data_IF_580979492640
#
_entry.id   IF_580979492640
#
_cell.length_a   1.000
_cell.length_b   1.000
_cell.length_c   1.000
_cell.angle_alpha   90.00
_cell.angle_beta   90.00
_cell.angle_gamma   90.00
#
_symmetry.space_group_name_H-M   'P 1'
#
loop_
_entity.id
_entity.type
_entity.pdbx_description
1 polymer ?
#
# COMPACT_ATOMS: atom_id res chain seq x y z
N UNK A 1 -76.40 -27.32 14.88
CA UNK A 1 -76.07 -25.74 14.66
C UNK A 1 -76.43 -25.30 16.24
N UNK A 2 -75.21 -24.84 16.69
CA UNK A 2 -75.08 -23.68 17.78
C UNK A 2 -73.81 -23.49 18.18
N UNK A 3 -73.26 -22.63 17.37
CA UNK A 3 -71.23 -22.26 17.74
C UNK A 3 -71.19 -21.71 19.47
N UNK A 4 -70.22 -22.09 20.12
CA UNK A 4 -70.04 -21.39 21.31
C UNK A 4 -68.84 -21.42 21.10
N UNK A 5 -69.04 -19.59 20.97
CA UNK A 5 -67.33 -18.61 21.12
C UNK A 5 -67.06 -18.67 21.88
N UNK A 6 -65.36 -19.30 21.79
CA UNK A 6 -64.12 -19.06 22.56
C UNK A 6 -63.62 -17.69 22.08
N UNK A 7 -63.49 -16.91 23.45
CA UNK A 7 -62.48 -15.60 23.64
C UNK A 7 -61.38 -16.06 24.18
N UNK A 8 -60.45 -15.70 23.32
CA UNK A 8 -58.91 -15.19 23.33
C UNK A 8 -58.05 -14.54 23.91
N UNK A 9 -57.19 -14.06 24.75
CA UNK A 9 -57.10 -12.80 25.55
C UNK A 9 -56.00 -13.08 25.38
N UNK A 10 -55.67 -11.57 24.22
CA UNK A 10 -54.18 -11.74 23.56
C UNK A 10 -53.19 -10.68 24.76
N UNK A 11 -52.34 -11.96 25.16
CA UNK A 11 -51.27 -10.97 25.97
C UNK A 11 -50.00 -10.37 25.21
N UNK A 12 -49.90 -8.71 25.06
CA UNK A 12 -49.20 -8.28 24.30
C UNK A 12 -47.39 -8.54 25.27
N UNK A 13 -46.72 -9.53 24.77
CA UNK A 13 -45.68 -9.48 25.42
C UNK A 13 -44.50 -8.26 24.57
N UNK A 14 -44.09 -7.27 25.39
CA UNK A 14 -43.19 -6.39 24.60
C UNK A 14 -42.02 -6.91 24.29
N UNK A 15 -41.76 -7.35 23.42
CA UNK A 15 -40.18 -8.11 22.73
C UNK A 15 -39.56 -7.03 22.83
N UNK A 16 -38.28 -6.68 24.14
CA UNK A 16 -37.47 -5.35 23.43
C UNK A 16 -36.56 -6.01 22.80
N UNK A 17 -36.90 -5.55 21.60
CA UNK A 17 -35.73 -5.81 20.08
C UNK A 17 -34.44 -4.96 20.53
N UNK A 18 -33.39 -5.92 21.09
CA UNK A 18 -31.85 -5.17 21.33
C UNK A 18 -31.38 -5.57 20.45
N UNK A 19 -31.48 -4.35 19.59
CA UNK A 19 -30.17 -4.29 18.21
C UNK A 19 -29.21 -4.66 18.66
N UNK A 20 -28.97 -6.10 18.04
CA UNK A 20 -27.63 -6.43 17.75
C UNK A 20 -26.95 -4.87 16.82
N UNK A 21 -25.64 -4.41 17.40
CA UNK A 21 -24.98 -3.79 17.37
C UNK A 21 -23.62 -4.66 16.99
N UNK A 22 -23.58 -5.32 15.89
CA UNK A 22 -22.42 -6.07 14.95
C UNK A 22 -21.86 -4.76 14.85
N UNK A 23 -20.52 -4.28 15.70
CA UNK A 23 -19.71 -3.60 15.50
C UNK A 23 -18.89 -4.29 15.01
N UNK A 24 -18.55 -3.32 13.37
CA UNK A 24 -17.48 -4.00 12.38
C UNK A 24 -16.64 -4.35 13.03
N UNK A 25 -16.15 -5.95 13.51
CA UNK A 25 -15.14 -6.04 14.64
C UNK A 25 -13.79 -6.04 13.01
N UNK A 26 -12.94 -5.19 13.46
CA UNK A 26 -12.00 -4.82 12.04
C UNK A 26 -10.82 -5.28 12.58
N UNK A 27 -11.09 -7.33 12.75
CA UNK A 27 -9.95 -8.14 12.83
C UNK A 27 -9.16 -8.23 11.50
N UNK A 28 -7.74 -7.54 11.81
CA UNK A 28 -7.06 -8.07 11.00
C UNK A 28 -6.95 -9.57 10.45
N UNK A 29 -6.72 -10.27 9.57
CA UNK A 29 -6.42 -11.54 9.41
C UNK A 29 -5.41 -11.82 10.06
N UNK A 30 -5.45 -13.39 10.58
CA UNK A 30 -4.64 -13.85 11.42
C UNK A 30 -3.43 -13.89 11.11
N UNK A 31 -2.46 -13.54 12.40
CA UNK A 31 -0.98 -12.67 12.08
C UNK A 31 -0.56 -11.39 11.57
N UNK A 32 -1.79 -10.77 11.20
CA UNK A 32 -1.67 -9.60 11.12
C UNK A 32 -2.03 -8.39 12.14
N UNK A 33 -0.95 -7.69 12.56
CA UNK A 33 -1.21 -6.23 13.39
C UNK A 33 -2.19 -5.29 12.61
N UNK A 34 -3.15 -4.97 13.53
CA UNK A 34 -3.78 -3.75 13.43
C UNK A 34 -3.73 -2.51 13.71
N UNK A 35 -3.65 -1.53 12.28
CA UNK A 35 -2.79 -0.04 12.82
C UNK A 35 -3.86 0.80 12.96
N UNK A 36 -4.76 0.48 13.04
CA UNK A 36 -6.02 1.11 13.31
C UNK A 36 -6.68 1.66 11.60
N UNK A 37 -7.97 2.33 11.72
CA UNK A 37 -9.00 2.88 10.37
C UNK A 37 -8.84 1.65 9.50
N UNK A 38 -9.32 0.52 9.75
CA UNK A 38 -8.94 -0.82 9.01
C UNK A 38 -7.83 -0.73 8.56
N UNK A 39 -6.58 -1.04 8.35
CA UNK A 39 -5.34 -0.78 8.07
C UNK A 39 -4.43 -2.26 8.63
N UNK A 40 -4.08 -3.00 8.11
CA UNK A 40 -3.63 -4.35 8.64
C UNK A 40 -2.25 -4.91 8.46
N UNK A 41 -0.95 -4.74 8.99
CA UNK A 41 0.34 -5.00 7.85
C UNK A 41 1.27 -6.21 9.20
N UNK A 42 1.72 -6.84 8.20
CA UNK A 42 2.59 -7.69 8.81
C UNK A 42 3.90 -7.57 8.88
N UNK A 43 5.17 -8.14 9.25
CA UNK A 43 6.46 -7.80 9.38
C UNK A 43 6.92 -9.41 8.75
N UNK A 44 7.67 -9.53 8.04
CA UNK A 44 8.24 -10.26 7.61
C UNK A 44 10.02 -10.31 7.58
N UNK A 45 10.78 -10.71 8.56
CA UNK A 45 12.20 -10.49 8.63
C UNK A 45 12.79 -11.53 7.86
N UNK A 46 13.40 -10.36 6.77
CA UNK A 46 14.42 -10.89 5.69
C UNK A 46 15.11 -9.80 4.86
N UNK A 47 16.19 -9.82 4.56
CA UNK A 47 17.49 -9.16 4.31
C UNK A 47 16.93 -9.14 2.51
N UNK A 48 16.54 -8.05 1.69
CA UNK A 48 16.25 -8.07 0.85
C UNK A 48 16.51 -6.92 -0.25
N UNK A 49 16.66 -6.63 -1.45
CA UNK A 49 16.55 -5.65 -1.86
C UNK A 49 15.23 -5.12 -2.47
N UNK A 50 14.92 -3.96 -2.54
CA UNK A 50 13.43 -3.13 -2.78
C UNK A 50 12.79 -3.65 -3.81
N UNK A 51 13.10 -4.49 -5.05
CA UNK A 51 12.09 -5.15 -5.68
C UNK A 51 11.43 -6.79 -5.01
N UNK A 52 12.92 -7.21 -4.30
CA UNK A 52 12.47 -8.32 -3.62
C UNK A 52 10.98 -8.37 -2.86
N UNK A 53 11.53 -7.26 -2.15
CA UNK A 53 10.37 -7.04 -0.85
C UNK A 53 9.10 -7.17 -1.35
N UNK A 54 8.71 -6.16 -2.67
CA UNK A 54 7.50 -6.18 -3.77
C UNK A 54 7.59 -7.17 -3.69
N UNK A 55 7.74 -8.27 -4.05
CA UNK A 55 7.45 -9.86 -4.81
C UNK A 55 7.47 -10.58 -3.49
N UNK A 56 7.92 -10.58 -2.25
CA UNK A 56 7.57 -11.32 -1.31
C UNK A 56 6.28 -10.99 -0.71
N UNK A 57 5.58 -9.48 -0.82
CA UNK A 57 4.39 -8.93 -0.28
C UNK A 57 3.42 -9.80 -1.15
N UNK A 58 3.56 -9.56 -1.99
CA UNK A 58 3.02 -10.55 -3.63
C UNK A 58 2.71 -11.91 -2.74
N UNK A 59 3.78 -12.29 -2.90
CA UNK A 59 4.19 -14.15 -2.82
C UNK A 59 3.18 -14.55 -1.15
N UNK A 60 3.42 -14.06 -0.24
CA UNK A 60 2.34 -14.03 1.16
C UNK A 60 1.36 -13.65 1.10
N UNK A 61 1.10 -12.43 0.26
CA UNK A 61 -0.58 -12.32 0.07
C UNK A 61 -1.29 -13.79 -0.71
N UNK A 62 -0.58 -13.93 -2.23
CA UNK A 62 -0.84 -15.19 -2.91
C UNK A 62 -1.11 -16.41 -1.73
N UNK A 63 -0.56 -16.77 -1.25
CA UNK A 63 -0.40 -17.93 -0.33
C UNK A 63 -1.09 -17.95 0.92
N UNK A 64 -1.70 -16.68 1.30
CA UNK A 64 -3.13 -16.55 2.22
C UNK A 64 -4.02 -15.94 1.56
N UNK A 65 -4.05 -15.93 -0.12
CA UNK A 65 -5.28 -15.37 -0.70
C UNK A 65 -5.53 -14.88 -0.13
N UNK A 66 -4.60 -13.19 0.13
CA UNK A 66 -4.83 -11.90 0.21
C UNK A 66 -4.34 -11.31 -0.56
N UNK A 67 -4.57 -10.15 -1.02
CA UNK A 67 -3.52 -8.92 -2.17
C UNK A 67 -2.86 -8.23 -0.83
N UNK A 68 -1.64 -8.49 -1.19
CA UNK A 68 -0.34 -7.73 0.22
C UNK A 68 0.39 -6.78 -0.95
N UNK A 69 0.67 -5.16 0.03
CA UNK A 69 1.90 -4.57 -0.98
C UNK A 69 2.38 -4.17 -0.29
N UNK A 70 3.94 -3.46 -0.47
CA UNK A 70 4.76 -2.86 0.33
C UNK A 70 4.01 -1.19 0.77
N UNK A 71 3.16 -1.05 2.01
CA UNK A 71 2.40 0.19 2.20
C UNK A 71 3.33 1.56 1.61
N UNK A 72 2.87 2.53 1.44
CA UNK A 72 2.96 3.91 1.44
C UNK A 72 2.40 5.06 1.78
N UNK A 73 1.08 4.71 1.57
CA UNK A 73 -0.16 6.12 1.92
C UNK A 73 0.00 5.77 3.39
N UNK A 74 -0.16 4.52 4.15
CA UNK A 74 0.15 3.97 5.96
C UNK A 74 1.07 3.55 6.13
N UNK A 75 2.75 4.11 5.58
CA UNK A 75 4.05 4.26 5.73
C UNK A 75 4.05 4.53 7.34
N UNK A 76 2.98 5.93 7.48
CA UNK A 76 3.60 6.50 8.70
C UNK A 76 3.31 5.20 9.90
N UNK A 77 2.57 4.57 9.69
CA UNK A 77 1.90 3.72 10.85
C UNK A 77 2.64 2.31 10.81
N UNK A 78 3.65 2.02 10.22
CA UNK A 78 4.74 1.58 10.83
C UNK A 78 5.90 1.69 11.92
N UNK A 79 6.28 2.78 11.88
CA UNK A 79 6.74 2.82 13.30
C UNK A 79 6.30 2.69 14.76
N UNK A 80 4.89 3.15 14.41
CA UNK A 80 4.12 2.67 15.61
C UNK A 80 3.52 1.32 15.68
N UNK A 81 3.74 0.57 14.68
CA UNK A 81 3.27 -1.05 15.05
C UNK A 81 4.69 -1.56 15.32
N UNK A 82 5.82 -1.39 15.40
CA UNK A 82 7.02 -1.83 14.62
C UNK A 82 8.15 -1.55 15.43
N UNK A 83 8.03 -1.66 16.43
CA UNK A 83 9.57 -1.06 17.16
C UNK A 83 11.28 -1.83 16.47
N UNK A 84 11.77 -1.47 16.59
CA UNK A 84 13.26 -1.48 16.39
C UNK A 84 13.21 -2.38 15.06
N UNK A 85 12.65 -1.01 13.64
CA UNK A 85 13.16 -0.82 12.65
C UNK A 85 14.41 -0.79 12.53
N UNK A 86 15.39 -0.85 11.68
CA UNK A 86 16.49 -1.23 10.91
C UNK A 86 16.27 -0.34 9.48
N UNK A 87 15.73 -0.94 8.58
CA UNK A 87 16.04 -0.77 7.25
C UNK A 87 14.74 -1.42 6.72
N UNK A 88 13.57 -0.40 6.40
CA UNK A 88 12.27 -1.05 5.62
C UNK A 88 11.73 0.11 4.67
N UNK A 89 12.12 -0.65 3.12
CA UNK A 89 11.05 0.31 2.09
C UNK A 89 9.71 0.81 2.66
N UNK A 90 8.96 1.71 2.00
CA UNK A 90 7.89 1.75 1.64
C UNK A 90 7.33 2.23 0.20
N UNK A 91 6.77 2.38 -0.48
CA UNK A 91 6.00 1.99 -1.78
C UNK A 91 6.23 3.84 -2.07
N UNK A 92 6.39 4.77 -1.62
CA UNK A 92 7.08 6.52 -1.35
C UNK A 92 8.15 6.10 -2.74
N UNK A 93 7.42 6.66 -3.87
CA UNK A 93 8.49 6.60 -4.96
C UNK A 93 8.39 8.34 -5.58
N UNK A 94 9.84 8.72 -5.99
CA UNK A 94 10.32 9.96 -6.40
C UNK A 94 11.17 9.49 -8.09
N UNK A 95 10.91 7.97 -8.51
CA UNK A 95 11.20 7.33 -9.38
C UNK A 95 11.04 7.89 -10.78
N UNK A 96 9.80 8.76 -11.29
CA UNK A 96 9.70 9.41 -12.56
C UNK A 96 9.81 11.01 -12.23
N UNK A 97 9.76 11.51 -13.50
CA UNK A 97 9.30 12.98 -13.27
C UNK A 97 8.61 13.72 -12.57
N UNK A 98 9.42 14.64 -11.43
CA UNK A 98 8.79 15.46 -10.45
C UNK A 98 8.66 16.90 -10.29
N UNK A 99 8.51 17.59 -9.63
CA UNK A 99 8.63 18.86 -9.40
C UNK A 99 10.12 19.21 -9.05
N UNK A 100 10.85 20.29 -9.41
CA UNK A 100 11.97 21.01 -8.98
C UNK A 100 12.49 21.12 -6.90
N UNK A 101 11.02 21.45 -6.67
CA UNK A 101 10.92 21.12 -5.20
C UNK A 101 10.89 19.43 -4.68
N UNK A 102 11.65 19.71 -4.19
CA UNK A 102 12.16 17.51 -3.57
C UNK A 102 11.06 17.32 -2.89
N UNK A 103 10.43 18.51 -2.03
CA UNK A 103 9.19 17.45 -1.03
C UNK A 103 7.75 17.47 -2.29
N UNK A 104 7.89 17.79 -3.43
CA UNK A 104 6.94 17.48 -4.22
C UNK A 104 6.77 16.57 -4.98
N UNK A 105 6.06 16.17 -5.91
CA UNK A 105 6.03 14.18 -6.73
C UNK A 105 6.16 13.52 -6.07
N UNK A 106 6.11 12.94 -4.92
CA UNK A 106 6.32 11.91 -4.22
C UNK A 106 4.97 11.06 -4.85
N UNK A 107 4.87 9.66 -4.84
CA UNK A 107 4.03 9.17 -5.33
C UNK A 107 4.05 7.70 -4.53
N UNK A 108 3.04 6.79 -4.28
CA UNK A 108 2.59 5.87 -3.84
C UNK A 108 2.53 4.23 -4.83
N UNK A 109 2.67 3.27 -4.07
CA UNK A 109 2.49 1.95 -4.89
C UNK A 109 1.02 1.34 -4.20
N UNK A 110 0.55 2.03 -3.83
CA UNK A 110 -0.94 1.49 -2.96
C UNK A 110 -1.90 1.33 -3.87
N UNK A 111 -2.47 0.10 -3.90
CA UNK A 111 -3.60 0.04 -4.91
C UNK A 111 -5.20 0.95 -4.40
N UNK A 112 -5.73 1.58 -5.12
CA UNK A 112 -6.24 2.56 -5.42
C UNK A 112 -5.82 3.67 -4.82
N UNK A 113 -4.28 4.16 -4.66
CA UNK A 113 -4.09 5.49 -5.00
C UNK A 113 -3.03 5.78 -6.16
N UNK A 114 -3.53 5.47 -6.90
CA UNK A 114 -2.96 6.13 -8.50
C UNK A 114 -2.81 7.64 -8.64
N UNK A 115 -3.43 8.30 -7.86
CA UNK A 115 -4.05 9.54 -8.31
C UNK A 115 -3.47 10.49 -6.97
N UNK A 116 -2.60 9.65 -6.21
CA UNK A 116 -1.58 10.49 -4.55
C UNK A 116 -0.21 10.89 -5.34
N UNK A 117 -0.48 12.46 -5.40
CA UNK A 117 0.74 12.89 -5.52
C UNK A 117 0.86 14.07 -4.33
N UNK A 118 2.22 14.30 -3.96
CA UNK A 118 2.69 15.07 -2.83
C UNK A 118 2.55 16.41 -3.47
N UNK A 119 2.47 17.46 -2.61
CA UNK A 119 2.23 18.88 -2.98
C UNK A 119 3.86 19.29 -2.37
N UNK A 120 4.44 20.52 -2.34
CA UNK A 120 5.50 21.72 -1.90
C UNK A 120 5.12 21.72 -0.47
N UNK A 121 3.87 21.84 0.06
CA UNK A 121 2.72 21.91 1.44
C UNK A 121 2.56 20.62 1.94
N UNK A 122 2.75 19.69 0.94
CA UNK A 122 2.45 18.47 2.00
C UNK A 122 3.10 18.21 3.24
N UNK A 123 2.83 17.45 4.70
CA UNK A 123 3.43 17.18 5.75
C UNK A 123 2.95 15.61 5.94
N UNK A 124 1.95 14.96 5.02
CA UNK A 124 1.75 13.40 4.90
C UNK A 124 3.09 12.67 4.98
N UNK A 125 4.11 12.90 4.40
CA UNK A 125 5.68 12.20 4.61
C UNK A 125 6.16 12.61 5.54
N UNK A 126 6.52 12.06 6.85
CA UNK A 126 7.36 12.90 7.72
C UNK A 126 8.61 12.23 8.10
N UNK A 127 9.20 13.67 6.91
CA UNK A 127 10.28 13.05 6.30
C UNK A 127 11.25 13.84 7.46
N UNK A 128 12.78 12.87 7.90
CA UNK A 128 13.46 13.27 8.63
C UNK A 128 14.27 14.88 8.46
N UNK A 129 15.12 15.13 9.95
CA UNK A 129 15.38 16.55 9.28
C UNK A 129 16.53 16.53 8.23
N UNK A 130 16.08 17.50 7.02
CA UNK A 130 16.92 17.61 6.38
C UNK A 130 16.98 16.72 4.88
N UNK A 131 15.70 15.94 4.74
CA UNK A 131 15.22 15.59 4.17
C UNK A 131 13.96 16.38 3.38
N UNK A 132 13.67 15.71 2.07
CA UNK A 132 14.45 15.03 1.29
C UNK A 132 15.37 15.90 0.22
N UNK A 133 16.55 14.98 -0.13
CA UNK A 133 17.59 15.60 -0.46
C UNK A 133 18.40 14.98 -1.70
N UNK A 134 17.77 14.29 -1.81
CA UNK A 134 18.60 13.46 -3.36
C UNK A 134 17.66 14.21 -4.59
N UNK A 135 18.14 14.71 -5.15
CA UNK A 135 17.51 15.20 -6.48
C UNK A 135 17.57 13.97 -7.82
N UNK A 136 17.90 13.14 -7.88
CA UNK A 136 17.61 11.92 -8.70
C UNK A 136 16.33 11.27 -8.55
N UNK A 137 16.20 10.07 -8.82
CA UNK A 137 15.26 8.94 -8.67
C UNK A 137 15.37 8.13 -7.54
N UNK A 138 14.85 8.65 -6.38
CA UNK A 138 14.43 8.16 -4.98
C UNK A 138 13.51 7.41 -4.53
N UNK A 139 13.77 6.21 -3.52
CA UNK A 139 12.40 6.02 -3.16
C UNK A 139 12.54 6.10 -1.89
N UNK A 140 11.87 6.49 -0.77
CA UNK A 140 11.50 6.34 0.61
C UNK A 140 11.45 5.20 1.18
N UNK A 141 11.91 5.14 2.91
CA UNK A 141 12.60 4.22 3.46
C UNK A 141 12.84 4.67 5.08
N UNK A 142 12.38 3.70 5.67
CA UNK A 142 12.78 3.98 7.44
C UNK A 142 13.95 3.44 7.77
N UNK A 143 14.92 4.18 8.01
CA UNK A 143 16.02 3.81 8.67
C UNK A 143 16.56 4.49 10.05
N UNK A 144 16.14 3.32 11.06
CA UNK A 144 16.27 4.02 12.31
C UNK A 144 14.95 4.43 12.53
N UNK A 145 13.76 3.89 12.14
CA UNK A 145 12.27 4.45 12.37
C UNK A 145 12.29 6.05 11.76
N UNK A 146 13.42 6.59 11.15
CA UNK A 146 13.29 7.92 10.22
C UNK A 146 13.35 7.79 9.17
N UNK A 147 12.21 8.56 8.48
CA UNK A 147 12.03 8.53 7.03
C UNK A 147 12.72 8.96 6.33
N UNK A 148 13.80 8.20 5.28
CA UNK A 148 14.69 9.25 4.28
C UNK A 148 14.68 8.82 2.89
N UNK A 149 14.60 9.89 1.73
CA UNK A 149 15.15 9.31 0.45
C UNK A 149 16.07 8.82 0.44
N UNK A 150 16.20 7.62 -0.98
CA UNK A 150 17.73 6.88 -1.35
C UNK A 150 17.40 6.52 -2.32
N UNK A 151 18.47 6.15 -3.34
CA UNK A 151 18.54 5.32 -4.08
C UNK A 151 18.18 3.89 -3.60
N UNK A 152 17.04 2.95 -4.92
CA UNK A 152 16.76 1.74 -4.04
C UNK A 152 17.89 0.53 -4.10
N UNK A 153 19.06 0.45 -4.99
CA UNK A 153 20.21 0.10 -4.72
C UNK A 153 21.23 0.47 -3.60
N UNK A 154 21.00 1.43 -2.91
CA UNK A 154 22.05 1.61 -1.63
C UNK A 154 21.75 1.20 -0.85
N UNK A 155 20.84 0.81 0.26
CA UNK A 155 20.70 -0.48 1.33
C UNK A 155 19.81 -1.36 0.67
N UNK A 156 20.18 -2.47 1.46
CA UNK A 156 18.62 -3.76 1.79
C UNK A 156 17.66 -3.19 2.84
N UNK A 157 16.48 -3.65 2.88
CA UNK A 157 15.88 -4.03 4.23
C UNK A 157 16.76 -4.92 4.91
N UNK A 158 16.26 -4.84 5.73
CA UNK A 158 16.37 -5.91 7.43
C UNK A 158 14.60 -6.42 7.56
N UNK A 159 14.08 -6.37 7.15
CA UNK A 159 12.73 -6.81 7.10
C UNK A 159 11.93 -6.35 5.88
N UNK A 160 10.65 -6.78 5.74
CA UNK A 160 9.61 -6.49 4.56
C UNK A 160 8.51 -6.28 6.00
N UNK A 161 7.83 -5.00 5.19
CA UNK A 161 6.48 -4.81 6.22
C UNK A 161 5.48 -5.22 4.88
N UNK A 162 4.30 -5.78 4.83
CA UNK A 162 3.33 -5.81 4.09
C UNK A 162 1.92 -5.42 4.37
N UNK A 163 1.11 -4.77 4.19
CA UNK A 163 -0.38 -4.27 4.10
C UNK A 163 -1.34 -5.20 3.12
N UNK A 164 -2.42 -5.50 3.97
CA UNK A 164 -3.45 -6.06 3.19
C UNK A 164 -4.12 -4.83 2.69
N UNK A 165 -4.42 -5.12 1.40
CA UNK A 165 -5.18 -4.64 0.26
C UNK A 165 -6.83 -4.50 0.74
N UNK A 166 -7.69 -3.62 0.86
CA UNK A 166 -9.08 -3.94 0.29
C UNK A 166 -9.74 -4.08 -0.59
N UNK A 167 -8.82 -3.28 -1.79
CA UNK A 167 -9.45 -3.34 -3.22
C UNK A 167 -9.46 -4.76 -3.77
N UNK A 168 -10.38 -5.13 -4.28
CA UNK A 168 -10.10 -6.76 -5.14
C UNK A 168 -9.43 -6.75 -6.11
N UNK A 169 -8.91 -8.06 -6.30
CA UNK A 169 -7.70 -8.31 -7.30
C UNK A 169 -8.60 -7.86 -8.63
N UNK A 170 -9.58 -8.30 -8.84
CA UNK A 170 -10.63 -7.79 -10.18
C UNK A 170 -11.37 -6.51 -10.36
N UNK A 171 -10.62 -5.76 -9.60
CA UNK A 171 -10.88 -4.66 -9.21
C UNK A 171 -10.98 -3.40 -10.72
N UNK A 172 -11.47 -2.15 -11.73
CA UNK A 172 -10.97 -1.36 -12.35
C UNK A 172 -9.39 -1.38 -12.75
N UNK A 173 -8.76 -1.65 -13.80
CA UNK A 173 -7.14 -1.07 -14.32
C UNK A 173 -7.06 0.33 -13.56
N UNK A 174 -6.09 0.57 -12.62
CA UNK A 174 -5.71 2.06 -12.50
C UNK A 174 -4.84 2.42 -13.97
N UNK A 175 -5.30 3.73 -14.61
CA UNK A 175 -4.82 4.61 -15.56
C UNK A 175 -3.50 5.05 -15.08
N UNK A 176 -2.48 4.81 -15.91
CA UNK A 176 -1.52 5.96 -15.49
C UNK A 176 -1.71 6.82 -16.92
N UNK A 177 -1.27 7.77 -16.63
CA UNK A 177 -0.83 8.64 -17.85
C UNK A 177 0.30 9.71 -17.94
N UNK A 178 0.19 9.71 -19.04
CA UNK A 178 1.72 10.24 -19.47
C UNK A 178 1.82 12.01 -19.04
N UNK A 179 0.87 13.25 -18.97
CA UNK A 179 1.23 14.13 -18.66
C UNK A 179 0.05 14.21 -16.89
N UNK A 180 0.42 13.44 -16.08
CA UNK A 180 0.11 13.29 -14.80
C UNK A 180 0.88 12.77 -13.92
N UNK A 181 1.31 12.66 -12.67
CA UNK A 181 1.05 14.44 -11.97
C UNK A 181 2.10 15.27 -12.89
N UNK A 182 3.05 14.87 -13.50
CA UNK A 182 4.10 15.70 -14.18
C UNK A 182 3.84 14.87 -15.57
N UNK A 183 4.72 15.70 -16.56
CA UNK A 183 4.95 14.89 -18.06
C UNK A 183 5.94 14.21 -18.08
N UNK A 184 5.55 12.93 -18.88
CA UNK A 184 6.77 12.27 -19.01
C UNK A 184 7.48 12.38 -20.21
N UNK A 185 8.81 12.48 -20.17
CA UNK A 185 9.71 13.21 -21.40
C UNK A 185 9.66 11.97 -22.58
N UNK A 186 9.45 10.85 -21.94
CA UNK A 186 9.23 9.37 -22.87
C UNK A 186 8.18 8.17 -22.32
N UNK A 187 7.77 7.39 -23.07
CA UNK A 187 7.00 6.30 -22.73
C UNK A 187 7.83 5.19 -21.77
N UNK A 188 9.12 5.53 -22.63
CA UNK A 188 9.71 4.16 -22.75
C UNK A 188 11.03 5.02 -21.35
N UNK A 189 11.42 4.63 -20.15
CA UNK A 189 12.63 4.20 -19.56
C UNK A 189 13.54 3.85 -20.20
N UNK A 190 14.57 5.18 -20.37
CA UNK A 190 15.96 4.72 -20.51
C UNK A 190 16.75 4.20 -20.13
N UNK A 191 17.93 3.19 -20.13
CA UNK A 191 18.89 1.89 -19.22
C UNK A 191 19.78 2.44 -18.84
N UNK A 192 20.22 3.45 -18.05
CA UNK A 192 21.51 4.13 -17.68
C UNK A 192 21.47 4.32 -16.09
N UNK A 193 20.22 5.20 -15.67
CA UNK A 193 20.39 5.23 -14.63
C UNK A 193 18.99 5.53 -13.55
N UNK A 194 17.77 4.49 -13.83
CA UNK A 194 16.61 4.48 -13.36
C UNK A 194 16.10 2.94 -12.97
N UNK A 195 16.32 2.97 -11.68
CA UNK A 195 15.97 1.78 -11.43
C UNK A 195 14.04 1.36 -11.11
N UNK A 196 13.36 0.61 -11.51
CA UNK A 196 12.56 0.31 -10.61
C UNK A 196 12.79 -0.95 -11.05
N UNK A 197 11.66 -1.98 -10.78
CA UNK A 197 11.62 -3.44 -10.60
C UNK A 197 10.84 -4.26 -12.05
N UNK A 198 12.15 -3.61 -12.99
CA UNK A 198 11.99 -4.51 -14.29
C UNK A 198 12.29 -6.12 -14.43
N UNK A 199 11.52 -6.72 -15.14
CA UNK A 199 11.40 -8.05 -15.61
C UNK A 199 12.11 -7.63 -16.89
N UNK A 200 12.84 -8.66 -17.64
CA UNK A 200 13.61 -8.29 -19.02
C UNK A 200 13.36 -9.98 -19.84
N UNK A 201 12.65 -10.24 -20.45
CA UNK A 201 12.51 -11.03 -21.21
C UNK A 201 13.09 -10.86 -22.80
N UNK A 202 13.36 -11.64 -23.68
CA UNK A 202 13.45 -12.09 -24.97
C UNK A 202 12.42 -12.53 -25.82
N UNK A 203 11.73 -11.79 -26.34
CA UNK A 203 11.05 -11.51 -27.35
C UNK A 203 10.68 -11.24 -29.06
N UNK A 204 10.23 -12.38 -29.75
CA UNK A 204 10.59 -11.75 -31.38
C UNK A 204 9.57 -10.50 -31.51
N UNK A 205 8.58 -10.45 -31.06
CA UNK A 205 8.24 -8.36 -31.46
C UNK A 205 8.00 -7.81 -29.69
N UNK A 206 7.73 -6.54 -29.80
CA UNK A 206 7.07 -5.59 -29.09
C UNK A 206 5.65 -6.27 -28.15
N UNK A 207 4.94 -6.25 -29.41
CA UNK A 207 3.89 -6.93 -29.14
C UNK A 207 3.78 -8.10 -28.58
N UNK A 208 4.50 -9.10 -28.66
CA UNK A 208 4.82 -10.36 -27.65
C UNK A 208 5.44 -10.39 -26.51
N UNK A 209 6.19 -9.57 -26.19
CA UNK A 209 6.57 -8.61 -24.90
C UNK A 209 5.95 -7.76 -24.15
N UNK A 210 4.76 -7.39 -24.39
CA UNK A 210 3.95 -6.60 -23.98
C UNK A 210 2.53 -7.51 -23.09
N UNK A 211 2.42 -9.20 -24.05
CA UNK A 211 1.27 -9.56 -23.75
C UNK A 211 2.13 -10.54 -22.44
N UNK A 212 3.03 -10.74 -21.68
CA UNK A 212 4.04 -11.41 -20.68
C UNK A 212 3.87 -10.72 -19.38
#
# INVERSE_FOLDING_TARGET
MSAKYLVIIILVGNAVIFPFFVTPSTICPENFVEAGGNVCMIRLDREVTYCEAHRICEQEGTKRGLRLFIPGYHAPKITSLFSNLTNVYTSYSATLNRSSDLRAGWRVGDPGFAQFVTTSDDTTIPWHIGQPNNFGQPIALYIGSQLFDDLQSNLNATSVICEVSHRPISGKLERFQTNWPYQLDTLFVRGDTQRGCFNSIIASTSIECAKR
#
